data_IF_383142619068
#
_entry.id   IF_383142619068
#
_cell.length_a   1.000
_cell.length_b   1.000
_cell.length_c   1.000
_cell.angle_alpha   90.00
_cell.angle_beta   90.00
_cell.angle_gamma   90.00
#
_symmetry.space_group_name_H-M   'P 1'
#
loop_
_entity.id
_entity.type
_entity.pdbx_description
1 polymer ?
#
# COMPACT_ATOMS: atom_id res chain seq x y z
N UNK A 1 6.31 -0.65 38.30
CA UNK A 1 4.91 -0.42 37.33
C UNK A 1 5.49 -0.08 36.45
N UNK A 2 4.72 -1.03 34.91
CA UNK A 2 4.48 -0.60 33.74
C UNK A 2 4.21 0.59 32.95
N UNK A 3 4.46 1.33 32.45
CA UNK A 3 3.69 2.71 32.10
C UNK A 3 2.05 2.27 31.05
N UNK A 4 1.40 3.15 31.34
CA UNK A 4 0.49 2.47 30.97
C UNK A 4 -0.01 2.83 29.37
N UNK A 5 0.31 1.12 28.09
CA UNK A 5 0.49 1.96 26.96
C UNK A 5 -0.73 2.41 26.89
N UNK A 6 -0.63 3.79 26.41
CA UNK A 6 -2.10 4.62 25.90
C UNK A 6 -2.18 4.43 24.74
N UNK A 7 -3.38 3.24 24.09
CA UNK A 7 -3.15 2.93 22.70
C UNK A 7 -4.83 3.41 22.02
N UNK A 8 -4.98 4.22 21.07
CA UNK A 8 -5.99 5.14 20.21
C UNK A 8 -6.33 3.79 19.39
N UNK A 9 -7.27 2.80 19.57
CA UNK A 9 -8.03 2.15 18.76
C UNK A 9 -8.62 2.69 17.05
N UNK A 10 -9.31 4.12 17.74
CA UNK A 10 -9.91 4.74 16.46
C UNK A 10 -8.78 5.76 15.41
N UNK A 11 -7.43 5.91 16.10
CA UNK A 11 -6.45 6.10 15.38
C UNK A 11 -5.86 5.27 14.87
N UNK A 12 -5.54 4.09 14.68
CA UNK A 12 -5.38 2.70 14.05
C UNK A 12 -6.17 2.72 12.89
N UNK A 13 -6.95 2.88 13.68
CA UNK A 13 -8.28 2.82 12.26
C UNK A 13 -8.21 3.83 11.06
N UNK A 14 -7.92 4.75 11.84
CA UNK A 14 -7.79 5.65 10.78
C UNK A 14 -6.72 5.53 9.94
N UNK A 15 -5.88 5.28 10.22
CA UNK A 15 -4.66 4.89 9.46
C UNK A 15 -4.86 3.56 8.72
N UNK A 16 -5.60 2.90 8.81
CA UNK A 16 -5.81 1.60 7.91
C UNK A 16 -6.96 2.35 6.80
N UNK A 17 -7.62 3.07 7.44
CA UNK A 17 -8.49 4.20 5.95
C UNK A 17 -7.83 4.73 5.07
N UNK A 18 -6.61 5.33 5.80
CA UNK A 18 -6.26 6.58 4.93
C UNK A 18 -5.47 5.44 4.02
N UNK A 19 -5.21 4.70 4.17
CA UNK A 19 -4.12 3.20 3.50
C UNK A 19 -5.21 3.10 2.38
N UNK A 20 -6.55 1.99 2.49
CA UNK A 20 -7.10 1.83 1.97
C UNK A 20 -8.09 2.85 0.76
N UNK A 21 -8.48 3.96 1.31
CA UNK A 21 -9.46 4.92 0.39
C UNK A 21 -8.37 6.39 -0.33
N UNK A 22 -6.88 6.10 0.50
CA UNK A 22 -6.24 7.20 -0.40
C UNK A 22 -4.97 7.04 -1.00
N UNK A 23 -4.21 5.84 -0.16
CA UNK A 23 -3.02 5.94 -0.57
C UNK A 23 -3.07 4.62 -1.41
N UNK A 24 -3.98 3.38 -1.42
CA UNK A 24 -3.96 2.31 -2.60
C UNK A 24 -4.77 2.84 -3.76
N UNK A 25 -5.57 3.39 -4.02
CA UNK A 25 -6.04 3.70 -5.03
C UNK A 25 -5.36 5.01 -6.05
N UNK A 26 -4.38 5.92 -5.30
CA UNK A 26 -3.37 6.68 -6.27
C UNK A 26 -2.21 5.98 -6.57
N UNK A 27 -2.06 4.79 -5.67
CA UNK A 27 -1.22 3.64 -6.44
C UNK A 27 -1.34 2.88 -7.35
N UNK A 28 -2.84 2.69 -7.50
CA UNK A 28 -3.03 2.16 -8.45
C UNK A 28 -3.43 2.33 -9.84
N UNK A 29 -4.06 3.68 -9.48
CA UNK A 29 -4.18 5.10 -10.50
C UNK A 29 -2.54 5.26 -11.57
N UNK A 30 -1.88 5.22 -10.66
CA UNK A 30 -0.20 5.14 -10.83
C UNK A 30 0.23 3.86 -11.81
N UNK A 31 -0.20 2.71 -11.46
CA UNK A 31 -0.13 1.47 -11.94
C UNK A 31 -0.49 1.74 -13.66
N UNK A 32 -2.14 1.95 -13.27
CA UNK A 32 -3.01 1.74 -14.65
C UNK A 32 -2.27 3.10 -15.89
N UNK A 33 -1.80 3.76 -15.22
CA UNK A 33 -1.47 4.87 -16.36
C UNK A 33 0.03 4.51 -16.84
N UNK A 34 0.86 3.69 -16.05
CA UNK A 34 2.18 3.11 -16.79
C UNK A 34 1.42 1.93 -17.76
N UNK A 35 0.60 1.50 -17.11
CA UNK A 35 0.18 0.38 -18.25
C UNK A 35 -0.53 0.81 -19.66
N UNK A 36 -0.99 2.12 -19.37
CA UNK A 36 -1.88 2.81 -21.00
C UNK A 36 -1.31 3.42 -21.41
N UNK A 37 -0.06 4.56 -20.87
CA UNK A 37 0.63 5.76 -21.33
C UNK A 37 2.33 5.28 -21.77
N UNK A 38 2.64 4.31 -20.62
CA UNK A 38 4.53 4.05 -20.03
C UNK A 38 5.02 3.04 -21.34
N UNK A 39 3.79 2.05 -22.15
CA UNK A 39 4.13 1.40 -23.13
C UNK A 39 4.58 1.93 -23.97
N UNK A 40 5.63 1.87 -24.21
CA UNK A 40 6.42 2.31 -25.68
C UNK A 40 6.99 0.83 -26.55
N UNK A 41 7.41 0.91 -27.74
CA UNK A 41 7.46 -0.13 -28.48
C UNK A 41 9.09 0.29 -28.82
N UNK A 42 9.97 -1.12 -29.00
CA UNK A 42 11.34 -0.85 -29.59
C UNK A 42 11.44 0.15 -31.14
N UNK A 43 10.05 0.17 -32.05
CA UNK A 43 10.09 1.63 -33.16
C UNK A 43 9.86 2.89 -32.59
N UNK A 44 9.96 3.35 -31.48
CA UNK A 44 9.64 4.61 -31.03
C UNK A 44 11.01 4.93 -30.22
N UNK A 45 12.07 4.32 -30.67
CA UNK A 45 13.71 4.70 -30.16
C UNK A 45 14.37 4.81 -31.00
N UNK A 46 14.70 5.99 -31.69
CA UNK A 46 16.26 5.69 -32.58
C UNK A 46 17.11 4.55 -33.09
N UNK A 47 17.91 4.40 -34.06
CA UNK A 47 18.23 3.08 -33.84
C UNK A 47 19.63 3.45 -33.46
N UNK A 48 20.21 4.61 -32.96
CA UNK A 48 20.95 5.32 -32.03
C UNK A 48 20.77 4.71 -30.65
N UNK A 49 19.66 4.43 -29.92
CA UNK A 49 19.04 4.11 -28.98
C UNK A 49 18.70 2.77 -28.56
N UNK A 50 19.21 1.49 -29.35
CA UNK A 50 19.14 0.55 -29.64
C UNK A 50 19.10 -0.23 -28.15
N UNK A 51 20.12 0.18 -27.00
CA UNK A 51 20.44 -0.55 -26.06
C UNK A 51 19.28 0.04 -25.42
N UNK A 52 18.19 1.42 -25.37
CA UNK A 52 17.58 1.65 -24.46
C UNK A 52 16.25 1.06 -24.67
N UNK A 53 15.68 0.88 -25.94
CA UNK A 53 15.07 0.32 -26.39
C UNK A 53 14.93 -1.38 -26.17
N UNK A 54 15.56 -2.12 -25.83
CA UNK A 54 15.88 -3.08 -24.77
C UNK A 54 16.04 -3.23 -23.48
N UNK A 55 16.36 -1.89 -23.05
CA UNK A 55 16.24 -1.75 -21.67
C UNK A 55 15.01 -0.83 -21.14
N UNK A 56 14.03 -0.39 -22.02
CA UNK A 56 13.31 0.39 -21.38
C UNK A 56 11.70 -1.07 -20.91
N UNK A 57 11.46 -1.72 -21.82
CA UNK A 57 10.63 -2.60 -21.76
C UNK A 57 10.53 -3.74 -20.51
N UNK A 58 12.20 -3.96 -20.54
CA UNK A 58 12.10 -4.80 -19.00
C UNK A 58 12.39 -3.81 -17.83
N UNK A 59 12.68 -2.48 -17.76
CA UNK A 59 12.84 -1.61 -16.59
C UNK A 59 10.78 -1.05 -16.34
N UNK A 60 10.16 -1.40 -17.37
CA UNK A 60 9.17 -1.05 -17.11
C UNK A 60 8.24 -2.04 -16.42
N UNK A 61 8.27 -3.44 -17.33
CA UNK A 61 7.98 -4.38 -15.81
C UNK A 61 8.88 -4.94 -14.86
N UNK A 62 9.72 -4.48 -14.08
CA UNK A 62 10.38 -4.12 -13.01
C UNK A 62 9.20 -3.20 -12.11
N UNK A 63 8.78 -2.20 -12.79
CA UNK A 63 8.24 -1.27 -12.30
C UNK A 63 6.21 -1.85 -12.08
N UNK A 64 6.36 -2.70 -13.15
CA UNK A 64 5.31 -2.99 -12.87
C UNK A 64 4.76 -4.39 -12.10
N UNK A 65 5.93 -5.21 -11.53
CA UNK A 65 5.76 -6.15 -10.40
C UNK A 65 6.29 -5.58 -8.82
N UNK A 66 6.66 -4.40 -8.90
CA UNK A 66 7.29 -3.45 -7.76
C UNK A 66 5.71 -3.07 -7.46
N UNK A 67 5.33 -2.27 -8.41
CA UNK A 67 4.02 -1.51 -7.91
C UNK A 67 2.69 -2.41 -7.39
N UNK A 68 2.78 -3.88 -8.41
CA UNK A 68 1.59 -4.58 -7.74
C UNK A 68 1.58 -4.99 -6.33
N UNK A 69 3.60 -5.60 -6.22
CA UNK A 69 3.90 -5.90 -4.59
C UNK A 69 3.22 -4.88 -3.84
N UNK A 70 4.08 -3.73 -4.15
CA UNK A 70 3.33 -2.25 -3.26
C UNK A 70 1.49 -2.32 -2.71
N UNK A 71 1.36 -2.65 -3.79
CA UNK A 71 -0.48 -2.59 -3.79
C UNK A 71 -1.06 -3.87 -2.87
N UNK A 72 -0.40 -5.09 -2.77
CA UNK A 72 -0.99 -6.22 -1.68
C UNK A 72 -0.23 -5.72 -0.67
N UNK A 73 1.28 -5.59 -0.41
CA UNK A 73 1.44 -5.37 1.06
C UNK A 73 1.13 -4.26 1.57
N UNK A 74 0.24 -3.11 0.71
CA UNK A 74 -0.70 -1.99 1.95
C UNK A 74 -2.18 -2.74 1.48
N UNK A 75 -2.52 -3.45 1.04
CA UNK A 75 -3.99 -4.22 1.47
C UNK A 75 -3.53 -5.20 2.90
N UNK A 76 -2.89 -5.82 2.96
CA UNK A 76 -2.00 -6.47 4.19
C UNK A 76 -1.50 -5.80 5.35
N UNK A 77 -1.03 -4.45 5.25
CA UNK A 77 -1.30 -3.59 6.06
C UNK A 77 -2.35 -2.80 6.82
N UNK A 78 -3.42 -2.64 5.72
CA UNK A 78 -5.01 -1.90 6.03
C UNK A 78 -5.34 -2.93 6.96
N UNK A 79 -5.21 -4.39 6.55
CA UNK A 79 -5.96 -5.51 7.55
C UNK A 79 -5.43 -6.05 8.68
N UNK A 80 -3.99 -5.61 8.75
CA UNK A 80 -3.16 -5.61 10.50
C UNK A 80 -3.67 -4.92 11.03
N UNK A 81 -3.72 -3.63 10.51
CA UNK A 81 -4.39 -2.34 11.62
C UNK A 81 -5.96 -2.10 11.78
N UNK A 82 -6.57 -3.04 10.60
CA UNK A 82 -8.13 -3.25 11.18
C UNK A 82 -8.29 -3.59 12.23
N UNK A 83 -7.36 -5.47 12.14
CA UNK A 83 -6.97 -6.28 13.21
C UNK A 83 -6.90 -6.31 14.25
N UNK A 84 -5.57 -4.90 14.70
CA UNK A 84 -5.25 -4.38 15.67
C UNK A 84 -6.06 -3.14 16.35
N UNK A 85 -6.83 -2.80 15.81
CA UNK A 85 -7.34 -1.31 16.06
C UNK A 85 -8.78 -2.33 17.14
N UNK A 86 -9.19 -3.15 16.06
CA UNK A 86 -10.37 -4.28 17.02
C UNK A 86 -9.45 -4.90 18.43
N UNK A 87 -9.07 -5.51 18.24
CA UNK A 87 -8.05 -5.90 19.40
C UNK A 87 -7.77 -5.40 20.38
N UNK A 88 -7.33 -3.85 19.99
CA UNK A 88 -6.88 -3.05 21.69
C UNK A 88 -8.89 -2.42 21.62
N UNK A 89 -9.25 -2.25 20.76
CA UNK A 89 -10.78 -1.51 21.52
C UNK A 89 -11.48 -2.51 22.01
N UNK A 90 -11.36 -3.66 21.61
CA UNK A 90 -12.22 -4.98 22.54
C UNK A 90 -11.31 -5.28 23.92
N UNK A 91 -10.35 -5.02 24.26
CA UNK A 91 -9.33 -5.13 25.06
C UNK A 91 -9.50 -3.99 26.34
N UNK A 92 -9.63 -2.71 26.12
CA UNK A 92 -10.35 -1.90 27.00
C UNK A 92 -11.27 -1.67 27.16
N UNK A 93 -12.43 -2.00 26.57
CA UNK A 93 -13.93 -2.31 26.45
C UNK A 93 -14.05 -3.70 27.77
N UNK A 94 -13.44 -4.55 27.51
CA UNK A 94 -13.44 -5.50 28.42
C UNK A 94 -12.61 -5.31 30.04
N UNK A 95 -11.56 -4.36 29.57
CA UNK A 95 -10.96 -3.98 31.55
C UNK A 95 -11.66 -2.87 31.96
N UNK A 96 -12.39 -2.16 30.88
CA UNK A 96 -13.44 -1.08 31.83
C UNK A 96 -14.01 -1.85 32.19
N UNK A 97 -15.59 -2.64 31.60
CA UNK A 97 -16.64 -3.47 32.43
C UNK A 97 -16.80 -4.21 33.68
N UNK A 98 -14.90 -4.86 33.67
CA UNK A 98 -14.38 -5.59 34.80
C UNK A 98 -14.05 -4.39 36.12
N UNK A 99 -14.19 -3.47 36.42
CA UNK A 99 -14.22 -2.48 37.26
C UNK A 99 -15.31 -2.28 37.79
N UNK A 100 -16.42 -2.95 38.41
CA UNK A 100 -17.00 -2.32 39.46
C UNK A 100 -17.12 -3.88 40.36
#
# INVERSE_FOLDING_TARGET
MGTQLNVNPARIMQHAQEITNTIRPELDKGLQELNGNGTIEGGDFSITGTLAAMAYPMALQWAFEDLQTHLEMLDGYASNLQTASRTYGNAETASTIQQV
#
